data_IF_798289048578
#
_entry.id   IF_798289048578
#
_cell.length_a   1.000
_cell.length_b   1.000
_cell.length_c   1.000
_cell.angle_alpha   90.00
_cell.angle_beta   90.00
_cell.angle_gamma   90.00
#
_symmetry.space_group_name_H-M   'P 1'
#
loop_
_entity.id
_entity.type
_entity.pdbx_description
1 polymer ?
#
# COMPACT_ATOMS: atom_id res chain seq x y z
N UNK A 1 -33.44 22.61 16.14
CA UNK A 1 -32.16 23.07 15.68
C UNK A 1 -31.57 21.64 14.91
N UNK A 2 -32.02 22.04 13.57
CA UNK A 2 -31.77 21.36 12.49
C UNK A 2 -29.92 21.09 12.61
N UNK A 3 -29.56 19.82 12.65
CA UNK A 3 -28.34 19.37 12.27
C UNK A 3 -28.28 19.62 10.50
N UNK A 4 -26.66 20.37 10.17
CA UNK A 4 -26.93 20.56 8.63
C UNK A 4 -26.31 19.13 8.32
N UNK A 5 -27.69 18.67 7.22
CA UNK A 5 -27.37 17.42 6.44
C UNK A 5 -26.18 17.79 5.66
N UNK A 6 -25.11 16.30 5.57
CA UNK A 6 -24.43 16.10 4.66
C UNK A 6 -24.79 15.75 3.55
N UNK A 7 -24.69 17.04 2.85
CA UNK A 7 -24.34 16.97 1.46
C UNK A 7 -23.56 16.40 0.86
N UNK A 8 -24.06 15.08 -0.17
CA UNK A 8 -22.62 14.69 -0.50
C UNK A 8 -21.94 15.24 -1.25
N UNK A 9 -20.33 15.68 -0.75
CA UNK A 9 -19.34 16.40 -1.29
C UNK A 9 -19.41 16.42 -2.61
N UNK A 10 -18.68 17.55 -3.65
CA UNK A 10 -18.52 17.87 -4.84
C UNK A 10 -16.80 16.48 -4.77
N UNK A 11 -17.28 16.00 -5.95
CA UNK A 11 -15.49 15.26 -6.05
C UNK A 11 -14.13 16.09 -5.72
N UNK A 12 -13.55 15.47 -4.65
CA UNK A 12 -12.25 15.93 -4.27
C UNK A 12 -11.00 15.50 -5.26
N UNK A 13 -11.55 15.62 -6.59
CA UNK A 13 -9.74 15.85 -7.46
C UNK A 13 -9.20 16.70 -7.33
N UNK A 14 -7.96 16.95 -7.41
CA UNK A 14 -6.52 17.04 -6.62
C UNK A 14 -5.68 17.18 -7.47
N UNK A 15 -4.49 17.73 -7.67
CA UNK A 15 -3.53 17.62 -8.13
C UNK A 15 -2.14 18.17 -6.95
N UNK A 16 -0.89 16.85 -7.10
CA UNK A 16 -0.29 16.95 -6.12
C UNK A 16 0.98 16.71 -6.45
N UNK A 17 2.00 16.82 -5.88
CA UNK A 17 3.64 16.14 -6.77
C UNK A 17 3.78 14.78 -5.70
N UNK A 18 3.81 13.78 -7.21
CA UNK A 18 4.13 12.28 -6.67
C UNK A 18 5.77 12.45 -6.85
N UNK A 19 6.44 11.66 -5.88
CA UNK A 19 7.71 11.59 -6.26
C UNK A 19 8.62 10.04 -7.29
N UNK A 20 8.56 9.95 -8.30
CA UNK A 20 9.20 9.13 -8.90
C UNK A 20 10.69 9.32 -8.85
N UNK A 21 10.90 7.69 -9.89
CA UNK A 21 12.26 7.03 -10.13
C UNK A 21 12.85 8.13 -11.60
N UNK A 22 14.30 8.78 -11.95
CA UNK A 22 14.10 9.05 -13.04
C UNK A 22 15.23 7.59 -13.66
N UNK A 23 15.14 7.53 -14.83
CA UNK A 23 15.55 5.89 -15.29
C UNK A 23 17.49 6.56 -16.04
N UNK A 24 18.07 6.84 -15.00
CA UNK A 24 19.14 7.52 -15.62
C UNK A 24 20.48 6.62 -15.95
N UNK A 25 20.09 4.99 -15.97
CA UNK A 25 20.69 3.86 -15.72
C UNK A 25 21.34 3.44 -14.67
N UNK A 26 21.53 4.25 -13.22
CA UNK A 26 22.33 4.19 -12.49
C UNK A 26 21.30 3.35 -11.48
N UNK A 27 21.79 2.25 -10.79
CA UNK A 27 20.87 1.16 -9.97
C UNK A 27 20.11 1.72 -9.16
N UNK A 28 18.99 1.43 -8.38
CA UNK A 28 18.70 2.16 -7.87
C UNK A 28 18.64 0.77 -6.53
N UNK A 29 19.17 1.64 -5.53
CA UNK A 29 19.58 0.31 -4.43
C UNK A 29 18.91 1.30 -3.02
N UNK A 30 18.66 0.35 -1.74
CA UNK A 30 18.71 0.68 -0.84
C UNK A 30 19.24 -0.45 0.10
N UNK A 31 20.45 0.35 0.93
CA UNK A 31 21.09 -0.68 1.54
C UNK A 31 21.37 -0.36 2.96
N UNK A 32 21.05 -1.26 3.97
CA UNK A 32 21.26 -1.08 5.29
C UNK A 32 21.83 -1.93 5.76
N UNK A 33 23.14 -0.79 6.61
CA UNK A 33 24.31 -1.93 6.95
C UNK A 33 24.33 -1.43 8.47
N UNK A 34 24.39 -2.84 9.45
CA UNK A 34 25.09 -2.71 10.69
C UNK A 34 23.65 -2.55 11.37
N UNK A 35 24.07 -4.01 12.51
CA UNK A 35 23.19 -3.66 13.84
C UNK A 35 23.52 -2.55 14.89
N UNK A 36 22.72 -2.17 15.14
CA UNK A 36 22.72 -0.95 16.22
C UNK A 36 22.70 0.78 16.01
N UNK A 37 23.49 0.85 14.61
CA UNK A 37 23.42 2.41 14.34
C UNK A 37 23.20 1.66 12.63
N UNK A 38 21.73 1.84 12.26
CA UNK A 38 21.49 1.41 11.03
C UNK A 38 21.61 2.52 10.36
N UNK A 39 22.65 2.33 9.40
CA UNK A 39 23.44 3.24 8.07
C UNK A 39 22.49 2.84 7.03
N UNK A 40 21.99 3.81 6.33
CA UNK A 40 21.22 3.45 5.31
C UNK A 40 21.52 4.14 4.45
N UNK A 41 21.77 3.50 2.92
CA UNK A 41 22.36 4.10 1.87
C UNK A 41 21.17 4.02 0.40
N UNK A 42 20.89 5.32 0.00
CA UNK A 42 19.77 5.10 -1.07
C UNK A 42 20.66 5.89 -2.21
N UNK A 43 20.86 5.02 -3.33
CA UNK A 43 21.26 5.01 -4.79
C UNK A 43 19.86 5.60 -5.21
N UNK A 44 19.79 6.26 -6.70
CA UNK A 44 19.47 6.31 -7.75
C UNK A 44 18.67 7.80 -7.75
N UNK A 45 17.94 8.70 -8.56
CA UNK A 45 17.80 9.89 -8.56
C UNK A 45 16.16 10.13 -8.82
N UNK A 46 15.92 11.15 -8.16
CA UNK A 46 13.80 10.93 -7.56
C UNK A 46 13.48 12.10 -8.52
N UNK A 47 12.39 12.82 -8.75
CA UNK A 47 12.08 13.67 -9.40
C UNK A 47 10.14 13.86 -8.64
N UNK A 48 10.15 15.01 -8.29
CA UNK A 48 8.37 15.36 -8.25
C UNK A 48 8.37 15.51 -9.33
N UNK A 49 6.79 15.12 -9.59
CA UNK A 49 5.70 15.40 -10.80
C UNK A 49 4.25 15.91 -10.27
N UNK A 50 3.70 16.59 -11.08
CA UNK A 50 2.57 17.35 -10.64
C UNK A 50 1.83 15.77 -11.10
N UNK A 51 0.71 15.62 -10.48
CA UNK A 51 -0.23 14.14 -10.98
C UNK A 51 -1.45 14.65 -10.87
N UNK A 52 -2.56 14.47 -11.39
CA UNK A 52 -4.21 14.58 -11.00
C UNK A 52 -4.48 13.43 -10.20
N UNK A 53 -4.96 13.73 -9.01
CA UNK A 53 -5.06 12.51 -8.46
C UNK A 53 -6.42 12.37 -8.06
N UNK A 54 -7.66 11.53 -8.35
CA UNK A 54 -8.89 11.40 -8.49
C UNK A 54 -9.66 10.94 -6.94
N UNK A 55 -10.52 11.47 -6.48
CA UNK A 55 -11.27 10.62 -5.89
C UNK A 55 -12.01 9.72 -6.00
N UNK A 56 -11.64 8.69 -5.54
CA UNK A 56 -12.47 7.08 -5.54
C UNK A 56 -13.48 7.25 -4.83
N UNK A 57 -13.82 7.49 -4.14
CA UNK A 57 -15.47 7.92 -3.16
C UNK A 57 -16.41 8.13 -4.52
N UNK A 58 -16.45 9.26 -5.11
CA UNK A 58 -17.14 9.81 -6.34
C UNK A 58 -17.34 8.65 -7.43
N UNK A 59 -16.27 8.37 -7.36
CA UNK A 59 -16.62 6.93 -8.82
C UNK A 59 -17.17 6.06 -8.35
N UNK A 60 -16.24 5.39 -6.93
CA UNK A 60 -17.69 3.88 -6.38
C UNK A 60 -18.79 4.06 -5.61
N UNK A 61 -19.06 5.91 -5.74
CA UNK A 61 -20.92 5.84 -5.45
C UNK A 61 -21.69 6.29 -6.60
N UNK A 62 -21.23 6.40 -7.73
CA UNK A 62 -21.35 6.22 -9.25
C UNK A 62 -21.85 4.74 -9.72
N UNK A 63 -20.55 3.78 -9.35
CA UNK A 63 -20.74 2.79 -10.14
C UNK A 63 -19.52 1.77 -8.77
N UNK A 64 -20.60 1.00 -8.08
CA UNK A 64 -19.74 -0.01 -6.95
C UNK A 64 -18.73 -0.86 -7.54
N UNK A 65 -18.63 -1.08 -8.75
CA UNK A 65 -18.11 -2.16 -9.33
C UNK A 65 -16.63 -1.53 -9.93
N UNK A 66 -17.03 -0.02 -9.50
CA UNK A 66 -15.51 0.96 -10.44
C UNK A 66 -14.38 0.40 -10.27
N UNK A 67 -14.22 -0.33 -8.53
CA UNK A 67 -12.58 -1.02 -8.04
C UNK A 67 -12.61 -1.90 -7.83
N UNK A 68 -11.90 -2.75 -8.44
CA UNK A 68 -11.84 -4.07 -7.90
C UNK A 68 -9.98 -4.93 -8.28
N UNK A 69 -9.87 -5.87 -7.19
CA UNK A 69 -8.57 -6.62 -7.08
C UNK A 69 -8.22 -6.70 -8.78
N UNK A 70 -8.68 -7.20 -9.40
CA UNK A 70 -8.69 -7.95 -10.51
C UNK A 70 -8.26 -6.72 -11.87
N UNK A 71 -8.96 -5.66 -12.02
CA UNK A 71 -9.05 -4.58 -12.81
C UNK A 71 -8.33 -3.27 -12.27
N UNK A 72 -8.77 -2.68 -11.34
CA UNK A 72 -7.42 -1.29 -10.86
C UNK A 72 -6.24 -2.03 -10.51
N UNK A 73 -6.54 -3.24 -9.16
CA UNK A 73 -4.96 -3.50 -7.94
C UNK A 73 -5.74 -3.41 -6.76
N UNK A 74 -7.15 -2.38 -6.37
CA UNK A 74 -7.54 -2.37 -4.95
C UNK A 74 -9.08 -1.73 -5.06
N UNK A 75 -9.44 -2.07 -3.69
CA UNK A 75 -10.39 -1.72 -3.65
C UNK A 75 -10.51 -1.12 -1.91
N UNK A 76 -12.12 -0.24 -1.81
CA UNK A 76 -12.13 -0.10 -0.56
C UNK A 76 -13.45 -0.71 0.11
N UNK A 77 -12.95 -1.09 1.42
CA UNK A 77 -14.21 -2.20 1.95
C UNK A 77 -14.67 -1.39 3.69
N UNK A 78 -15.87 -1.59 3.49
CA UNK A 78 -16.25 -0.78 4.83
C UNK A 78 -16.21 -2.44 5.75
N UNK A 79 -15.44 -2.25 6.94
CA UNK A 79 -14.45 -3.17 7.97
C UNK A 79 -14.31 -2.74 9.27
N UNK A 80 -15.05 -3.14 9.80
CA UNK A 80 -15.23 -2.29 11.21
C UNK A 80 -13.86 -3.53 12.07
N UNK A 81 -13.82 -3.10 13.24
CA UNK A 81 -12.29 -3.93 13.93
C UNK A 81 -12.81 -4.12 15.40
N UNK A 82 -12.63 -5.10 15.69
CA UNK A 82 -12.62 -5.05 17.50
C UNK A 82 -11.26 -4.83 18.42
N UNK A 83 -10.13 -4.51 16.82
CA UNK A 83 -8.82 -3.88 17.96
C UNK A 83 -9.31 -2.65 18.56
N UNK A 84 -9.06 -2.71 20.17
CA UNK A 84 -9.08 -1.32 20.58
C UNK A 84 -7.70 -0.51 20.67
N UNK A 85 -6.59 -0.92 20.74
CA UNK A 85 -4.92 -0.60 20.38
C UNK A 85 -4.33 -1.50 19.40
N UNK A 86 -4.40 -0.75 18.56
CA UNK A 86 -3.50 -1.44 17.21
C UNK A 86 -1.72 -0.97 17.27
N UNK A 87 -0.86 -0.90 18.64
CA UNK A 87 -0.05 -0.64 19.10
C UNK A 87 0.31 -1.64 20.10
N UNK A 88 -0.94 -2.33 20.32
CA UNK A 88 -0.77 -3.89 21.53
C UNK A 88 -0.53 -4.79 20.13
N UNK A 89 0.53 -5.38 20.58
CA UNK A 89 1.08 -6.80 19.58
C UNK A 89 0.04 -7.71 19.96
N UNK A 90 -0.72 -8.05 20.66
CA UNK A 90 -1.26 -9.02 21.05
C UNK A 90 -2.86 -9.17 20.57
N UNK A 91 -3.50 -7.99 20.52
CA UNK A 91 -4.43 -7.50 20.10
C UNK A 91 -4.24 -7.93 18.14
N UNK A 92 -3.21 -7.17 17.88
CA UNK A 92 -2.77 -7.59 16.29
C UNK A 92 -2.86 -8.88 16.24
N UNK A 93 -2.05 -9.98 17.01
CA UNK A 93 -2.18 -11.06 16.24
C UNK A 93 -3.43 -11.71 16.61
N UNK A 94 -3.76 -11.78 17.66
CA UNK A 94 -5.16 -12.57 18.31
C UNK A 94 -6.64 -11.88 17.57
N UNK A 95 -6.39 -10.76 17.11
CA UNK A 95 -7.76 -10.45 16.64
C UNK A 95 -7.40 -9.70 15.52
N UNK A 96 -6.46 -9.01 15.30
CA UNK A 96 -6.64 -8.11 13.82
C UNK A 96 -6.04 -8.86 12.82
N UNK A 97 -5.20 -9.99 12.80
CA UNK A 97 -4.80 -10.72 11.85
C UNK A 97 -5.78 -11.97 11.47
N UNK A 98 -7.10 -12.39 12.35
CA UNK A 98 -8.12 -12.87 11.79
C UNK A 98 -8.92 -12.58 11.38
N UNK A 99 -8.74 -11.11 11.31
CA UNK A 99 -9.91 -10.42 10.73
C UNK A 99 -9.23 -10.36 9.50
N UNK A 100 -8.07 -9.51 9.03
CA UNK A 100 -7.21 -9.55 7.93
C UNK A 100 -7.48 -10.96 6.90
N UNK A 101 -7.27 -12.24 7.82
CA UNK A 101 -7.09 -13.00 6.68
C UNK A 101 -9.13 -13.54 6.14
N UNK A 102 -9.74 -12.94 7.36
CA UNK A 102 -11.35 -13.07 6.54
C UNK A 102 -11.88 -11.92 5.32
N UNK A 103 -11.10 -10.45 5.53
CA UNK A 103 -11.63 -10.07 5.04
C UNK A 103 -10.47 -10.06 3.37
N UNK A 104 -9.65 -10.72 3.61
CA UNK A 104 -8.71 -11.19 2.09
C UNK A 104 -9.67 -12.22 1.47
N UNK A 105 -9.65 -13.03 2.33
CA UNK A 105 -10.81 -14.41 1.77
C UNK A 105 -11.78 -13.87 0.50
N UNK A 106 -12.83 -12.74 1.89
CA UNK A 106 -13.82 -12.42 1.32
C UNK A 106 -13.56 -11.28 -0.17
N UNK A 107 -12.64 -10.63 -0.28
CA UNK A 107 -12.44 -10.00 -1.21
C UNK A 107 -11.59 -10.41 -2.72
N UNK A 108 -11.06 -10.90 -2.23
CA UNK A 108 -9.85 -12.13 -3.32
C UNK A 108 -10.37 -13.25 -3.56
N UNK A 109 -11.60 -14.08 -3.12
CA UNK A 109 -11.67 -15.62 -2.88
C UNK A 109 -10.62 -16.58 -2.91
N UNK A 110 -9.52 -16.14 -2.34
CA UNK A 110 -8.37 -17.08 -1.63
C UNK A 110 -8.77 -18.50 -0.33
N UNK A 111 -8.35 -19.63 -1.32
CA UNK A 111 -8.37 -20.60 -0.42
C UNK A 111 -8.27 -20.18 1.21
N UNK A 112 -6.63 -19.63 1.03
CA UNK A 112 -5.70 -19.88 2.09
C UNK A 112 -5.18 -18.32 2.11
N UNK A 113 -4.90 -18.01 3.47
CA UNK A 113 -4.33 -16.84 3.52
C UNK A 113 -3.52 -16.64 4.54
N UNK A 114 -2.29 -16.33 4.48
CA UNK A 114 -1.21 -16.25 5.50
C UNK A 114 -0.95 -14.30 5.38
N UNK A 115 -0.62 -14.57 6.61
CA UNK A 115 -0.63 -12.80 7.14
C UNK A 115 1.57 -12.99 7.42
N UNK A 116 1.94 -12.32 7.26
CA UNK A 116 3.38 -12.30 6.90
C UNK A 116 4.24 -11.54 7.90
N UNK A 117 3.54 -10.18 7.66
CA UNK A 117 4.16 -8.59 8.10
C UNK A 117 3.01 -7.96 8.38
N UNK A 118 3.23 -6.88 9.32
CA UNK A 118 2.70 -5.42 9.41
C UNK A 118 3.73 -4.46 9.51
N UNK A 119 3.23 -3.10 9.38
CA UNK A 119 3.73 -2.13 9.33
C UNK A 119 2.86 -0.65 9.53
N UNK A 120 2.87 -0.59 10.89
CA UNK A 120 2.58 0.60 11.94
C UNK A 120 3.08 2.02 10.85
N UNK A 121 3.12 2.84 11.09
CA UNK A 121 3.41 4.13 10.14
C UNK A 121 2.99 5.40 10.67
N UNK A 122 3.23 6.47 11.50
CA UNK A 122 2.78 7.84 12.27
C UNK A 122 3.34 8.82 11.26
N UNK A 123 2.78 9.91 11.10
CA UNK A 123 3.45 10.91 10.46
C UNK A 123 3.99 12.23 11.56
N UNK A 124 3.79 11.64 13.03
CA UNK A 124 4.31 12.21 14.11
C UNK A 124 5.64 11.69 14.42
N UNK A 125 6.97 13.02 14.54
CA UNK A 125 7.97 12.26 14.51
C UNK A 125 8.42 11.75 16.17
N UNK A 126 7.59 12.67 17.10
CA UNK A 126 7.96 11.65 18.43
C UNK A 126 7.14 10.71 18.55
N UNK A 127 5.90 10.27 18.31
CA UNK A 127 5.50 8.82 18.36
C UNK A 127 6.68 7.86 17.58
N UNK A 128 6.98 8.36 16.46
CA UNK A 128 8.05 7.28 15.97
C UNK A 128 9.24 7.10 16.72
N UNK A 129 9.76 8.33 17.17
CA UNK A 129 10.78 8.38 17.98
C UNK A 129 10.81 6.95 19.42
N UNK A 130 9.44 7.40 19.92
CA UNK A 130 9.32 6.23 21.37
C UNK A 130 8.65 5.01 20.83
N UNK A 131 8.20 4.90 19.94
CA UNK A 131 7.29 3.51 19.54
C UNK A 131 8.12 2.86 18.32
N UNK A 132 9.26 3.08 18.16
CA UNK A 132 9.83 2.90 16.46
C UNK A 132 9.39 2.56 15.46
N UNK A 133 8.31 3.57 15.05
CA UNK A 133 7.32 3.69 13.81
C UNK A 133 8.03 4.10 12.46
N UNK A 134 7.86 3.82 11.73
CA UNK A 134 7.99 4.31 10.71
C UNK A 134 7.12 5.80 10.23
N UNK A 135 7.96 6.50 9.20
CA UNK A 135 7.63 7.27 8.30
C UNK A 135 6.33 6.99 7.12
N UNK A 136 5.59 7.58 6.85
CA UNK A 136 4.93 7.54 5.58
C UNK A 136 6.08 7.44 4.31
N UNK A 137 5.78 6.96 3.15
CA UNK A 137 7.02 6.71 2.25
C UNK A 137 6.57 7.54 0.96
N UNK A 138 6.86 8.94 0.54
CA UNK A 138 6.57 9.45 -0.46
C UNK A 138 7.41 9.02 -1.86
N UNK A 139 8.07 7.87 -2.14
CA UNK A 139 8.42 7.82 -3.34
C UNK A 139 7.11 6.97 -3.76
N UNK A 140 6.87 6.75 -5.10
CA UNK A 140 6.09 6.18 -5.71
C UNK A 140 6.63 4.89 -6.03
N UNK A 141 6.42 3.51 -5.96
CA UNK A 141 6.73 1.98 -5.59
C UNK A 141 5.66 1.00 -5.45
N UNK A 142 6.19 0.08 -5.74
CA UNK A 142 4.97 -0.97 -5.20
C UNK A 142 6.45 -2.36 -5.02
N UNK A 143 5.65 -2.53 -3.63
CA UNK A 143 6.57 -3.65 -2.73
C UNK A 143 7.13 -5.02 -3.21
N UNK A 144 6.56 -5.28 -4.09
CA UNK A 144 7.35 -6.96 -4.74
C UNK A 144 7.18 -6.42 -6.15
N UNK A 145 7.99 -7.62 -6.76
CA UNK A 145 8.54 -7.94 -8.62
C UNK A 145 7.95 -8.80 -9.08
N UNK A 146 8.21 -9.50 -10.36
CA UNK A 146 8.27 -10.86 -10.93
C UNK A 146 9.21 -12.17 -10.30
N UNK A 147 10.37 -11.51 -9.44
CA UNK A 147 11.25 -12.33 -8.49
C UNK A 147 10.60 -12.17 -7.23
N UNK A 148 10.77 -10.97 -6.85
CA UNK A 148 10.36 -11.26 -4.95
C UNK A 148 9.49 -11.80 -4.76
N UNK A 149 8.28 -11.54 -5.43
CA UNK A 149 7.01 -12.57 -5.02
C UNK A 149 7.46 -13.59 -5.00
N UNK A 150 8.09 -14.91 -5.78
CA UNK A 150 7.86 -15.89 -5.54
C UNK A 150 8.70 -16.33 -4.41
N UNK A 151 9.79 -15.39 -4.71
CA UNK A 151 11.17 -15.75 -3.06
C UNK A 151 10.43 -15.21 -1.63
N UNK A 152 9.58 -14.67 -1.49
CA UNK A 152 8.76 -14.39 -0.28
C UNK A 152 8.05 -15.55 -0.24
N UNK A 153 7.60 -16.61 -0.97
CA UNK A 153 6.92 -17.62 -0.54
C UNK A 153 7.42 -18.69 -0.11
N UNK A 154 8.85 -19.02 -0.46
CA UNK A 154 10.05 -19.46 -0.52
C UNK A 154 10.59 -19.53 0.84
N UNK A 155 10.75 -17.93 0.96
CA UNK A 155 11.34 -17.26 2.61
C UNK A 155 10.42 -17.88 3.77
N UNK A 156 9.17 -18.12 3.31
CA UNK A 156 8.03 -18.08 4.34
C UNK A 156 7.62 -19.50 4.44
N UNK A 157 7.64 -20.31 3.94
CA UNK A 157 7.02 -21.95 3.35
C UNK A 157 7.63 -22.36 2.98
N UNK A 158 9.01 -22.77 3.50
CA UNK A 158 9.93 -23.52 2.51
C UNK A 158 9.40 -25.07 2.29
N UNK A 159 8.78 -25.72 3.21
CA UNK A 159 8.35 -26.54 2.87
C UNK A 159 7.38 -27.24 1.84
N UNK A 160 7.00 -26.12 1.50
CA UNK A 160 5.55 -26.79 0.92
C UNK A 160 5.56 -25.07 -0.76
N UNK A 161 6.65 -24.35 -0.60
CA UNK A 161 6.87 -23.55 -1.34
C UNK A 161 6.77 -23.63 -3.01
N UNK A 162 7.22 -24.59 -3.48
CA UNK A 162 6.93 -25.27 -4.73
C UNK A 162 6.18 -25.57 -5.01
N UNK A 163 5.27 -26.41 -4.30
CA UNK A 163 3.87 -27.10 -4.23
C UNK A 163 2.61 -26.04 -4.83
N UNK A 164 3.27 -25.04 -3.46
CA UNK A 164 2.19 -23.45 -3.51
C UNK A 164 2.48 -22.31 -5.15
N UNK A 165 3.59 -22.65 -5.77
CA UNK A 165 4.25 -21.77 -6.59
C UNK A 165 4.10 -22.55 -7.99
N UNK A 166 3.26 -23.91 -7.79
CA UNK A 166 2.59 -24.25 -8.84
C UNK A 166 0.95 -23.77 -9.53
N UNK A 167 0.46 -23.21 -7.98
CA UNK A 167 -1.02 -22.32 -8.69
C UNK A 167 -0.89 -20.79 -7.98
N UNK A 168 -2.42 -20.58 -8.56
CA UNK A 168 -2.02 -19.37 -8.07
C UNK A 168 -1.80 -18.80 -6.99
N UNK A 169 -1.16 -17.55 -6.48
CA UNK A 169 -1.24 -17.18 -5.44
C UNK A 169 -0.92 -15.29 -5.48
N UNK A 170 -1.37 -14.57 -4.44
CA UNK A 170 -0.78 -13.57 -5.03
C UNK A 170 -0.41 -12.51 -3.53
N UNK A 171 -0.16 -11.50 -3.49
CA UNK A 171 0.99 -10.47 -2.30
C UNK A 171 -0.57 -9.59 -2.55
N UNK A 172 -1.60 -9.38 -1.05
CA UNK A 172 -2.62 -8.69 -0.97
C UNK A 172 -2.25 -7.91 0.43
N UNK A 173 -2.35 -7.30 0.32
CA UNK A 173 -2.08 -5.95 1.53
C UNK A 173 -3.56 -5.04 1.66
N UNK A 174 -3.79 -4.95 3.56
CA UNK A 174 -4.85 -4.16 3.66
C UNK A 174 -4.22 -2.96 5.14
N UNK A 175 -4.72 -1.95 4.00
CA UNK A 175 -4.12 -0.46 5.02
C UNK A 175 -5.25 0.07 5.65
N UNK A 176 -5.00 0.74 6.34
CA UNK A 176 -6.33 1.58 7.10
C UNK A 176 -5.48 2.59 8.08
N UNK A 177 -6.52 3.16 8.60
CA UNK A 177 -6.70 4.69 9.55
C UNK A 177 -6.34 3.78 11.45
N UNK A 178 -5.61 3.82 12.40
CA UNK A 178 -5.10 3.30 12.98
C UNK A 178 -6.24 3.62 14.16
N UNK A 179 -6.91 5.53 14.11
CA UNK A 179 -7.10 5.96 15.53
C UNK A 179 -8.11 6.64 14.63
N UNK A 180 -7.81 7.80 13.87
CA UNK A 180 -8.40 8.73 13.25
C UNK A 180 -8.67 8.76 12.14
N UNK A 181 -9.44 9.83 11.43
CA UNK A 181 -9.05 9.10 10.00
C UNK A 181 -8.23 10.14 8.82
N UNK A 182 -7.72 9.99 8.09
CA UNK A 182 -6.61 10.11 7.32
C UNK A 182 -6.92 11.38 6.42
N UNK A 183 -6.28 12.42 7.56
CA UNK A 183 -6.47 13.81 6.56
C UNK A 183 -5.52 14.95 6.20
N UNK A 184 -4.24 14.40 7.12
CA UNK A 184 -2.88 14.46 6.58
C UNK A 184 -2.28 13.34 5.57
N UNK A 185 -1.04 14.01 4.59
CA UNK A 185 -0.43 12.32 3.83
C UNK A 185 -1.47 11.21 3.20
N UNK A 186 -2.31 11.33 2.79
CA UNK A 186 -3.11 9.81 2.43
C UNK A 186 -2.35 9.31 1.43
N UNK A 187 -3.02 8.07 1.20
CA UNK A 187 -2.04 6.96 0.14
C UNK A 187 -2.97 6.96 -1.14
N UNK A 188 -2.29 7.39 -1.68
CA UNK A 188 -2.52 7.64 -3.28
C UNK A 188 -1.94 6.36 -4.36
N UNK A 189 -3.20 5.65 -4.92
CA UNK A 189 -2.72 4.22 -5.93
C UNK A 189 -3.15 4.46 -7.19
N UNK A 190 -2.23 3.72 -7.60
CA UNK A 190 -2.26 3.84 -9.46
C UNK A 190 -3.23 2.57 -10.00
N UNK A 191 -3.99 3.16 -10.46
CA UNK A 191 -5.00 2.74 -11.54
C UNK A 191 -3.85 1.05 -12.67
N UNK A 192 -3.63 -0.22 -12.45
CA UNK A 192 -3.07 -0.81 -12.72
C UNK A 192 -3.18 -1.25 -14.38
N UNK A 193 -4.28 -0.39 -14.69
CA UNK A 193 -4.99 -0.35 -16.07
C UNK A 193 -4.24 0.51 -16.73
N UNK A 194 -3.62 1.49 -16.10
CA UNK A 194 -2.91 3.02 -16.41
C UNK A 194 -1.19 2.66 -16.56
N UNK A 195 -0.83 1.36 -16.41
CA UNK A 195 0.82 1.14 -16.02
C UNK A 195 1.12 0.46 -17.29
N UNK A 196 2.40 1.21 -17.87
CA UNK A 196 3.09 0.11 -19.03
C UNK A 196 3.87 -0.77 -17.95
N UNK A 197 4.75 -1.82 -18.95
CA UNK A 197 5.59 -2.61 -18.48
C UNK A 197 6.86 -1.57 -18.70
N UNK A 198 7.32 -0.83 -18.89
CA UNK A 198 8.29 0.25 -19.43
C UNK A 198 8.62 0.95 -17.82
N UNK A 199 7.35 1.55 -17.24
CA UNK A 199 7.02 2.55 -15.94
C UNK A 199 7.70 1.66 -14.84
N UNK A 200 8.01 0.35 -14.55
CA UNK A 200 8.38 -0.60 -13.89
C UNK A 200 9.86 -0.77 -13.72
N UNK A 201 10.63 0.11 -12.85
CA UNK A 201 12.21 -0.24 -12.61
C UNK A 201 12.54 -1.01 -11.30
N UNK A 202 13.39 -1.98 -11.56
CA UNK A 202 13.73 -2.67 -10.23
C UNK A 202 14.47 -1.69 -9.65
N UNK A 203 14.14 -2.12 -8.03
CA UNK A 203 15.26 -1.48 -7.07
C UNK A 203 15.42 -2.84 -6.05
N UNK A 204 16.88 -2.89 -6.09
CA UNK A 204 16.87 -3.51 -4.81
C UNK A 204 17.09 -3.14 -3.32
N UNK A 205 16.60 -3.82 -2.40
CA UNK A 205 16.79 -3.59 -0.77
C UNK A 205 17.83 -4.85 -0.65
N UNK A 206 18.92 -4.05 -0.07
CA UNK A 206 20.16 -4.84 0.39
C UNK A 206 19.98 -4.97 1.80
N UNK A 207 20.22 -6.23 2.40
CA UNK A 207 20.04 -6.00 4.54
C UNK A 207 21.74 -6.85 3.98
N UNK A 208 21.87 -7.36 5.67
CA UNK A 208 22.90 -8.18 5.94
C UNK A 208 22.98 -9.40 5.42
N UNK A 209 21.60 -10.22 5.02
CA UNK A 209 21.67 -11.18 5.67
C UNK A 209 20.96 -11.91 3.72
N UNK A 210 20.08 -10.15 3.73
CA UNK A 210 19.54 -10.96 2.45
C UNK A 210 19.04 -9.57 0.99
N UNK A 211 18.85 -10.32 -0.60
CA UNK A 211 18.36 -9.03 -1.02
C UNK A 211 16.72 -9.35 -1.44
N UNK A 212 16.14 -8.42 -1.49
CA UNK A 212 15.30 -8.37 -1.59
C UNK A 212 14.51 -7.20 -2.83
N UNK A 213 13.84 -7.31 -3.62
CA UNK A 213 13.37 -6.27 -4.72
C UNK A 213 12.15 -5.69 -4.80
N UNK A 214 12.08 -4.16 -4.85
CA UNK A 214 10.95 -3.93 -5.22
C UNK A 214 10.60 -2.67 -6.61
N UNK A 215 9.59 -2.43 -7.08
CA UNK A 215 9.39 -1.62 -8.13
C UNK A 215 9.50 -0.11 -8.00
N UNK A 216 10.25 0.35 -7.96
CA UNK A 216 10.00 1.98 -8.59
C UNK A 216 9.32 2.46 -9.64
N UNK A 217 8.86 3.49 -9.73
CA UNK A 217 8.10 3.78 -10.91
C UNK A 217 9.02 5.41 -11.92
N UNK A 218 8.67 4.73 -13.18
CA UNK A 218 9.49 6.00 -13.70
C UNK A 218 7.95 6.84 -14.06
N UNK A 219 8.14 8.44 -14.25
CA UNK A 219 7.00 9.07 -14.89
C UNK A 219 6.42 8.81 -15.99
N UNK A 220 5.17 8.42 -16.04
CA UNK A 220 4.21 8.47 -17.45
C UNK A 220 3.06 9.43 -16.90
N UNK A 221 2.42 10.45 -17.86
CA UNK A 221 1.37 11.23 -17.38
C UNK A 221 0.39 10.70 -17.71
N UNK A 222 0.09 9.15 -18.31
CA UNK A 222 -0.95 8.34 -18.21
C UNK A 222 -1.58 7.77 -16.86
N UNK A 223 -0.39 7.73 -16.32
CA UNK A 223 -0.97 7.17 -14.63
C UNK A 223 -2.14 7.71 -14.31
N UNK A 224 -3.34 7.56 -13.67
CA UNK A 224 -4.26 7.22 -13.25
C UNK A 224 -4.32 7.02 -11.73
N UNK A 225 -4.22 7.88 -11.15
CA UNK A 225 -4.06 8.47 -9.41
C UNK A 225 -5.10 8.23 -9.18
N UNK A 226 -5.56 7.44 -7.94
CA UNK A 226 -6.95 7.34 -6.86
C UNK A 226 -6.36 7.60 -5.63
N UNK A 227 -7.33 7.94 -4.50
CA UNK A 227 -7.07 8.22 -3.01
C UNK A 227 -8.46 8.02 -2.56
N UNK A 228 -9.02 7.66 -1.47
CA UNK A 228 -9.80 7.76 -0.46
C UNK A 228 -9.78 8.96 0.67
N UNK A 229 -10.37 10.44 0.17
CA UNK A 229 -10.56 11.43 1.09
C UNK A 229 -10.77 10.88 2.03
N UNK A 230 -10.24 11.65 3.74
CA UNK A 230 -10.95 11.08 4.97
C UNK A 230 -10.96 9.61 5.45
N UNK A 231 -10.22 8.46 4.94
CA UNK A 231 -10.06 7.76 5.07
C UNK A 231 -10.52 7.43 6.98
N UNK A 232 -12.10 6.41 7.10
CA UNK A 232 -12.30 6.15 8.14
C UNK A 232 -11.20 5.00 9.18
N UNK A 233 -11.73 4.73 10.23
CA UNK A 233 -11.33 3.97 11.08
C UNK A 233 -11.94 2.30 10.72
N UNK A 234 -13.16 2.83 10.52
CA UNK A 234 -14.07 1.48 10.25
C UNK A 234 -13.80 0.74 8.56
N UNK A 235 -12.89 1.59 7.81
CA UNK A 235 -12.84 1.21 6.46
C UNK A 235 -11.38 0.50 6.17
N UNK A 236 -11.22 -0.46 5.05
CA UNK A 236 -9.73 -0.68 5.12
C UNK A 236 -9.88 -0.93 3.54
N UNK A 237 -8.71 -0.30 2.67
CA UNK A 237 -8.36 -0.50 1.68
C UNK A 237 -7.68 -1.82 1.36
N UNK A 238 -7.86 -2.69 0.22
CA UNK A 238 -7.20 -3.51 -0.17
C UNK A 238 -6.68 -3.54 -1.30
N UNK A 239 -5.56 -4.11 -1.33
CA UNK A 239 -4.61 -3.78 -2.72
C UNK A 239 -3.67 -4.50 -2.78
N UNK A 240 -3.57 -5.49 -4.40
CA UNK A 240 -2.24 -6.43 -5.24
C UNK A 240 -1.39 -5.63 -5.25
N UNK A 241 0.10 -6.17 -4.91
CA UNK A 241 1.35 -6.24 -4.95
C UNK A 241 1.74 -6.83 -5.68
N UNK A 242 1.15 -8.51 -6.17
CA UNK A 242 2.02 -9.32 -6.76
C UNK A 242 0.64 -10.03 -7.10
N UNK A 243 0.62 -10.73 -8.39
CA UNK A 243 0.05 -11.21 -8.65
C UNK A 243 0.83 -12.32 -9.77
N UNK A 244 0.61 -13.35 -9.48
CA UNK A 244 1.26 -15.06 -10.16
C UNK A 244 0.53 -14.53 -11.67
N UNK A 245 -0.84 -14.74 -11.82
CA UNK A 245 -1.61 -14.82 -13.32
C UNK A 245 -1.10 -13.89 -14.41
N UNK A 246 -0.71 -14.17 -15.26
CA UNK A 246 -0.66 -12.98 -16.32
C UNK A 246 -1.74 -13.03 -17.64
N UNK A 247 -3.05 -13.59 -17.27
CA UNK A 247 -4.27 -13.16 -17.98
C UNK A 247 -4.72 -11.98 -17.99
N UNK A 248 -4.31 -10.79 -18.32
CA UNK A 248 -4.77 -9.73 -17.96
C UNK A 248 -5.31 -8.90 -16.87
N UNK A 249 -5.32 -9.69 -15.91
CA UNK A 249 -5.66 -8.77 -14.41
C UNK A 249 -4.36 -8.20 -13.89
N UNK A 250 -5.23 -6.92 -13.19
CA UNK A 250 -4.12 -6.19 -12.42
C UNK A 250 -3.50 -7.22 -11.47
N UNK A 251 -1.82 -6.88 -11.55
CA UNK A 251 -0.93 -7.75 -10.99
C UNK A 251 0.38 -6.77 -9.70
N UNK A 252 0.36 -5.67 -9.96
CA UNK A 252 1.14 -4.83 -9.47
C UNK A 252 0.53 -3.43 -9.15
N UNK A 253 0.02 -2.98 -7.92
CA UNK A 253 -0.73 -1.48 -7.00
C UNK A 253 0.05 -1.04 -7.05
N UNK A 254 1.06 0.24 -7.52
CA UNK A 254 1.93 1.60 -7.17
C UNK A 254 1.22 2.19 -6.35
N UNK A 255 2.05 3.07 -5.25
CA UNK A 255 1.25 3.46 -4.44
C UNK A 255 2.46 4.04 -3.85
N UNK A 256 1.68 5.29 -3.28
CA UNK A 256 2.79 6.56 -2.37
C UNK A 256 1.68 6.97 -1.53
N UNK A 257 2.30 7.75 -0.63
CA UNK A 257 1.85 8.86 0.76
C UNK A 257 2.16 10.37 -0.35
N UNK A 258 1.07 11.02 -0.10
CA UNK A 258 1.39 12.68 -0.85
C UNK A 258 1.14 13.47 0.18
N UNK A 259 1.77 15.17 -0.17
CA UNK A 259 0.93 16.29 0.75
C UNK A 259 -0.42 16.55 -0.06
N UNK A 260 -1.00 16.53 0.54
CA UNK A 260 -2.63 16.94 0.12
C UNK A 260 -2.39 18.01 0.12
N UNK A 261 -2.88 18.76 -0.50
CA UNK A 261 -2.66 20.52 -0.41
C UNK A 261 -3.98 21.28 0.02
N UNK A 262 -4.76 20.71 0.29
CA UNK A 262 -6.16 20.90 1.26
C UNK A 262 -6.31 20.08 2.75
N UNK A 263 -4.93 19.85 2.85
CA UNK A 263 -4.56 19.28 4.35
C UNK A 263 -4.94 20.64 5.35
N UNK A 264 -5.86 21.23 6.14
CA UNK A 264 -6.08 21.80 6.99
C UNK A 264 -5.00 21.97 7.86
N UNK A 265 -4.96 23.33 8.42
CA UNK A 265 -3.48 23.86 9.42
C UNK A 265 -3.88 22.96 10.82
N UNK A 266 -3.04 22.29 10.95
CA UNK A 266 -3.35 21.54 12.37
C UNK A 266 -4.09 20.19 12.16
N UNK A 267 -4.14 19.80 10.86
CA UNK A 267 -4.68 18.30 11.02
C UNK A 267 -3.67 17.62 11.67
N UNK A 268 -4.32 16.76 12.38
CA UNK A 268 -3.53 15.56 13.04
C UNK A 268 -2.80 14.72 12.21
N UNK A 269 -1.45 14.12 12.46
CA UNK A 269 -0.67 13.50 11.70
C UNK A 269 -0.87 11.93 11.76
N UNK A 270 -0.79 10.99 10.23
CA UNK A 270 -1.55 10.00 10.16
C UNK A 270 -0.92 9.24 10.68
N UNK A 271 -1.85 8.29 11.17
CA UNK A 271 -1.71 7.39 11.94
C UNK A 271 -2.05 5.94 11.21
N UNK A 272 -1.68 4.98 10.81
CA UNK A 272 -2.22 3.87 9.64
C UNK A 272 -1.52 2.14 9.91
N UNK A 273 -2.28 1.52 9.94
CA UNK A 273 -1.32 0.05 9.56
C UNK A 273 -1.55 -0.48 8.27
N UNK A 274 -0.48 -1.28 8.02
CA UNK A 274 -0.67 -1.94 6.70
C UNK A 274 -0.06 -3.51 6.58
N UNK A 275 -0.78 -4.01 6.88
CA UNK A 275 -0.75 -6.10 7.21
C UNK A 275 -0.39 -6.18 5.20
N UNK A 276 0.54 -7.53 5.17
CA UNK A 276 0.65 -8.17 4.21
C UNK A 276 0.13 -9.50 3.90
N UNK A 277 0.29 -10.08 2.94
CA UNK A 277 -0.67 -11.42 3.11
C UNK A 277 -0.21 -12.09 1.76
N UNK A 278 0.08 -13.46 2.01
CA UNK A 278 0.23 -14.50 1.07
C UNK A 278 -1.09 -14.97 0.91
N UNK A 279 -1.97 -14.73 -0.20
CA UNK A 279 -3.45 -15.43 -0.60
C UNK A 279 -2.82 -16.46 -1.61
N UNK A 280 -3.56 -17.88 -1.29
CA UNK A 280 -3.59 -18.96 -2.42
C UNK A 280 -4.76 -19.48 -2.98
N UNK A 281 -5.16 -19.57 -3.77
CA UNK A 281 -6.47 -19.73 -5.18
C UNK A 281 -6.39 -21.31 -5.33
#
# INVERSE_FOLDING_TARGET
>A
MNSPGNTPGAARDLHAALVYALDTGEPLVNETFAEGNVQRRVTGSYAPFEMPIHDARVRAAADPAAFSLDQNGFTLMPHATQVADFFDPLQLRDIYYPEVIALVKQVSGASRVVVFDHTLRSGNEQQRQQQLLREPVFTVHNDYTEWSGPQRVRELLPDEAEALLQRRFAIIQVWRAVAQPIIANPLALADARSLASDDLIISERRYPDRIGQTYRMRHNPAHRWYYYPQMQRHEALVFKVYDSLTDGRARFTPHTSFADPDTPAGAPPRQSIEVRTLAFF
#
